data_IF_075767240957
#
_entry.id   IF_075767240957
#
_cell.length_a   1.000
_cell.length_b   1.000
_cell.length_c   1.000
_cell.angle_alpha   90.00
_cell.angle_beta   90.00
_cell.angle_gamma   90.00
#
_symmetry.space_group_name_H-M   'P 1'
#
loop_
_entity.id
_entity.type
_entity.pdbx_description
1 polymer ?
#
# COMPACT_ATOMS: atom_id res chain seq x y z
N UNK A 1 -61.77 -21.99 43.27
CA UNK A 1 -60.09 -21.27 43.13
C UNK A 1 -59.65 -21.23 41.53
N UNK A 2 -59.74 -20.20 40.57
CA UNK A 2 -59.08 -20.06 39.56
C UNK A 2 -57.97 -19.19 39.81
N UNK A 3 -56.50 -20.00 39.66
CA UNK A 3 -55.18 -19.59 39.44
C UNK A 3 -55.12 -18.42 37.84
N UNK A 4 -54.77 -17.14 38.76
CA UNK A 4 -54.27 -15.93 37.99
C UNK A 4 -53.76 -16.46 36.70
N UNK A 5 -53.54 -15.35 35.61
CA UNK A 5 -52.22 -15.29 34.82
C UNK A 5 -51.25 -14.39 34.73
N UNK A 6 -49.83 -14.90 34.81
CA UNK A 6 -49.11 -13.75 35.03
C UNK A 6 -49.47 -12.72 34.45
N UNK A 7 -49.21 -11.31 35.10
CA UNK A 7 -49.16 -9.91 34.22
C UNK A 7 -48.06 -9.66 33.65
N UNK A 8 -48.98 -9.36 31.75
CA UNK A 8 -47.16 -8.84 31.36
C UNK A 8 -47.17 -7.47 31.77
N UNK A 9 -45.96 -6.94 31.47
CA UNK A 9 -45.35 -5.97 32.30
C UNK A 9 -45.74 -4.78 31.20
N UNK A 10 -46.87 -3.99 31.31
CA UNK A 10 -46.98 -3.06 30.17
C UNK A 10 -45.68 -1.81 29.80
N UNK A 11 -45.94 -0.98 29.02
CA UNK A 11 -44.87 -0.31 28.41
C UNK A 11 -44.50 0.73 28.59
N UNK A 12 -44.61 1.25 30.29
CA UNK A 12 -45.14 2.79 30.15
C UNK A 12 -43.71 3.11 31.42
N UNK A 13 -43.37 2.13 31.83
CA UNK A 13 -41.85 2.64 32.73
C UNK A 13 -40.23 2.51 31.83
N UNK A 14 -40.24 2.17 31.11
CA UNK A 14 -38.40 2.36 30.39
C UNK A 14 -37.80 3.74 30.58
N UNK A 15 -36.98 3.88 31.58
CA UNK A 15 -36.39 5.01 32.27
C UNK A 15 -35.81 5.45 30.79
N UNK A 16 -35.72 6.65 30.95
CA UNK A 16 -34.47 7.45 29.88
C UNK A 16 -33.41 7.12 29.97
N UNK A 17 -32.79 6.54 31.15
CA UNK A 17 -31.41 5.47 30.72
C UNK A 17 -31.41 4.71 29.85
N UNK A 18 -32.70 3.85 29.48
CA UNK A 18 -32.58 2.82 29.16
C UNK A 18 -32.48 3.06 27.39
N UNK A 19 -33.12 4.15 27.26
CA UNK A 19 -33.08 4.90 25.61
C UNK A 19 -31.34 5.15 25.34
N UNK A 20 -30.65 5.85 26.50
CA UNK A 20 -29.43 7.02 26.04
C UNK A 20 -28.67 4.98 26.05
N UNK A 21 -28.85 4.55 27.05
CA UNK A 21 -28.27 2.83 27.12
C UNK A 21 -28.07 2.27 25.49
N UNK A 22 -29.19 2.44 24.88
CA UNK A 22 -29.46 1.68 23.54
C UNK A 22 -29.23 2.39 22.04
N UNK A 23 -28.63 4.00 22.44
CA UNK A 23 -28.09 5.26 21.58
C UNK A 23 -26.73 4.67 21.44
N UNK A 24 -26.09 4.78 22.81
CA UNK A 24 -24.79 4.33 22.89
C UNK A 24 -24.54 2.84 22.56
N UNK A 25 -25.19 1.57 22.66
CA UNK A 25 -24.96 0.63 22.06
C UNK A 25 -24.77 0.81 20.29
N UNK A 26 -25.99 1.31 20.31
CA UNK A 26 -26.03 1.70 18.66
C UNK A 26 -24.77 2.87 17.95
N UNK A 27 -24.21 3.41 18.39
CA UNK A 27 -23.25 4.12 18.41
C UNK A 27 -21.58 3.29 17.93
N UNK A 28 -21.45 2.78 19.59
CA UNK A 28 -20.57 1.41 19.32
C UNK A 28 -20.78 0.03 18.30
N UNK A 29 -21.62 -0.35 17.82
CA UNK A 29 -22.21 -1.01 16.69
C UNK A 29 -22.09 -0.29 15.62
N UNK A 30 -21.94 1.08 15.47
CA UNK A 30 -21.47 1.57 14.20
C UNK A 30 -20.08 1.36 13.86
N UNK A 31 -19.16 1.76 14.62
CA UNK A 31 -17.87 2.10 15.57
C UNK A 31 -17.12 1.06 14.72
N UNK A 32 -17.63 -0.02 15.29
CA UNK A 32 -17.32 -1.62 14.72
C UNK A 32 -17.34 -1.38 14.08
N UNK A 33 -19.03 -1.61 13.04
CA UNK A 33 -18.88 -1.81 11.91
C UNK A 33 -18.17 -1.01 10.36
N UNK A 34 -17.74 0.55 10.79
CA UNK A 34 -17.14 1.24 10.34
C UNK A 34 -15.52 0.42 9.89
N UNK A 35 -15.22 -0.32 11.49
CA UNK A 35 -13.43 -0.47 11.17
C UNK A 35 -13.79 -2.21 10.33
N UNK A 36 -14.84 -2.43 10.54
CA UNK A 36 -14.83 -3.86 9.92
C UNK A 36 -14.90 -3.77 8.52
N UNK A 37 -15.48 -2.88 7.76
CA UNK A 37 -15.46 -2.23 6.41
C UNK A 37 -14.27 -1.91 5.90
N UNK A 38 -13.78 -0.61 7.05
CA UNK A 38 -12.25 -0.16 6.45
C UNK A 38 -11.41 -1.27 6.64
N UNK A 39 -11.41 -2.31 7.32
CA UNK A 39 -10.50 -3.39 7.03
C UNK A 39 -10.75 -4.49 6.30
N UNK A 40 -12.12 -4.61 5.89
CA UNK A 40 -12.68 -4.96 4.37
C UNK A 40 -11.71 -4.73 3.26
N UNK A 41 -12.35 -3.39 3.04
CA UNK A 41 -11.60 -2.45 1.91
C UNK A 41 -10.03 -2.75 2.14
N UNK A 42 -9.37 -2.35 3.21
CA UNK A 42 -7.73 -2.73 3.04
C UNK A 42 -7.34 -4.04 2.73
N UNK A 43 -8.12 -5.21 2.97
CA UNK A 43 -7.66 -5.74 2.76
C UNK A 43 -8.38 -6.21 1.28
N UNK A 44 -8.80 -6.02 0.46
CA UNK A 44 -9.22 -5.49 -0.92
C UNK A 44 -8.33 -5.02 -1.75
N UNK A 45 -7.79 -3.82 -1.30
CA UNK A 45 -7.06 -3.31 -1.52
C UNK A 45 -5.67 -3.56 -2.08
N UNK A 46 -5.01 -4.58 -0.64
CA UNK A 46 -4.13 -5.17 -0.70
C UNK A 46 -3.90 -6.46 -1.35
N UNK A 47 -5.09 -7.04 -1.91
CA UNK A 47 -5.22 -8.05 -2.40
C UNK A 47 -4.93 -7.84 -4.08
N UNK A 48 -5.58 -6.61 -4.18
CA UNK A 48 -5.44 -6.17 -5.44
C UNK A 48 -4.00 -5.51 -5.88
N UNK A 49 -3.48 -4.49 -5.09
CA UNK A 49 -1.95 -4.39 -4.94
C UNK A 49 -0.83 -5.86 -4.95
N UNK A 50 -1.80 -7.01 -4.27
CA UNK A 50 -0.50 -7.98 -4.32
C UNK A 50 -0.70 -8.86 -5.74
N UNK A 51 -1.88 -9.15 -6.17
CA UNK A 51 -2.33 -9.62 -7.54
C UNK A 51 -1.10 -8.46 -8.72
N UNK A 52 -1.00 -7.73 -8.60
CA UNK A 52 -0.62 -6.86 -9.32
C UNK A 52 1.13 -6.82 -9.28
N UNK A 53 1.47 -6.47 -8.17
CA UNK A 53 2.93 -7.07 -7.70
C UNK A 53 3.38 -8.40 -8.26
N UNK A 54 2.79 -9.43 -8.32
CA UNK A 54 2.87 -10.70 -8.56
C UNK A 54 3.11 -10.62 -10.09
N UNK A 55 2.09 -9.97 -10.74
CA UNK A 55 2.16 -10.24 -11.98
C UNK A 55 2.81 -9.48 -13.05
N UNK A 56 3.73 -8.49 -12.44
CA UNK A 56 4.54 -7.69 -12.74
C UNK A 56 6.18 -8.78 -11.74
N UNK A 57 6.03 -8.94 -10.83
CA UNK A 57 7.22 -9.93 -10.37
C UNK A 57 7.75 -11.02 -11.52
N UNK A 58 6.11 -12.14 -11.94
CA UNK A 58 6.50 -13.13 -12.48
C UNK A 58 6.74 -12.30 -14.34
N UNK A 59 6.09 -11.28 -14.90
CA UNK A 59 6.53 -10.96 -16.24
C UNK A 59 7.69 -10.40 -15.95
N UNK A 60 8.19 -9.69 -15.28
CA UNK A 60 9.30 -9.27 -14.91
C UNK A 60 10.38 -10.51 -14.99
N UNK A 61 10.31 -11.76 -14.67
CA UNK A 61 11.20 -12.84 -14.90
C UNK A 61 10.77 -13.51 -15.96
N UNK A 62 10.20 -13.33 -16.54
CA UNK A 62 10.00 -14.08 -18.09
C UNK A 62 10.69 -12.72 -19.33
N UNK A 63 10.65 -12.00 -19.12
CA UNK A 63 11.19 -11.09 -19.80
C UNK A 63 12.74 -10.75 -19.39
N UNK A 64 12.93 -10.88 -18.49
CA UNK A 64 14.80 -10.60 -17.58
C UNK A 64 15.12 -12.66 -18.40
N UNK A 65 14.57 -13.88 -18.72
CA UNK A 65 15.31 -15.24 -19.03
C UNK A 65 14.77 -14.22 -20.43
N UNK A 66 14.51 -13.93 -21.33
CA UNK A 66 14.33 -13.72 -22.45
C UNK A 66 15.25 -12.24 -23.06
N UNK A 67 15.76 -11.95 -22.07
CA UNK A 67 16.93 -10.56 -22.18
C UNK A 67 18.09 -11.43 -22.17
N UNK A 68 18.90 -11.90 -20.86
CA UNK A 68 19.09 -13.71 -21.15
C UNK A 68 19.48 -14.17 -22.32
N UNK A 69 18.40 -14.50 -23.05
CA UNK A 69 18.58 -15.40 -24.29
C UNK A 69 19.13 -14.47 -25.40
N UNK A 70 18.38 -13.09 -25.47
CA UNK A 70 18.48 -11.89 -26.37
C UNK A 70 20.35 -11.47 -26.20
N UNK A 71 20.84 -11.64 -24.93
CA UNK A 71 22.03 -11.23 -24.85
C UNK A 71 23.14 -11.83 -25.65
N UNK A 72 23.08 -13.82 -24.89
CA UNK A 72 23.65 -14.84 -25.38
C UNK A 72 23.40 -15.38 -27.27
N UNK A 73 22.10 -14.55 -27.66
CA UNK A 73 22.22 -14.55 -29.18
C UNK A 73 23.48 -13.39 -29.38
N UNK A 74 22.85 -12.23 -29.15
CA UNK A 74 23.87 -11.07 -29.87
C UNK A 74 25.54 -11.46 -29.78
N UNK A 75 25.97 -11.99 -28.55
CA UNK A 75 27.01 -12.82 -27.96
C UNK A 75 27.40 -13.61 -29.13
N UNK A 76 26.95 -14.57 -29.20
CA UNK A 76 26.94 -15.76 -30.16
C UNK A 76 27.11 -15.06 -32.06
N UNK A 77 26.28 -14.18 -32.10
CA UNK A 77 25.86 -13.62 -33.20
C UNK A 77 27.46 -13.09 -33.50
N UNK A 78 27.88 -11.88 -32.90
CA UNK A 78 28.86 -10.87 -32.71
C UNK A 78 30.40 -11.92 -33.13
N UNK A 79 30.24 -13.10 -32.20
CA UNK A 79 31.33 -13.85 -32.05
C UNK A 79 31.63 -14.85 -33.71
N UNK A 80 30.80 -14.42 -34.37
CA UNK A 80 31.07 -14.62 -35.70
C UNK A 80 31.80 -13.66 -36.59
N UNK A 81 32.19 -12.67 -35.84
CA UNK A 81 32.76 -11.49 -36.68
C UNK A 81 34.49 -11.22 -35.98
N UNK A 82 34.28 -11.77 -34.62
CA UNK A 82 35.67 -11.62 -33.75
C UNK A 82 35.60 -12.49 -32.80
N UNK A 83 37.04 -12.98 -32.11
CA UNK A 83 37.00 -14.10 -31.05
C UNK A 83 35.59 -14.18 -30.01
N UNK A 84 35.63 -15.11 -29.71
CA UNK A 84 33.78 -15.25 -28.78
C UNK A 84 34.14 -14.62 -27.05
N UNK A 85 35.73 -14.85 -26.85
CA UNK A 85 35.55 -13.69 -25.36
C UNK A 85 35.70 -12.34 -25.86
N UNK A 86 35.94 -11.80 -27.17
CA UNK A 86 35.91 -10.27 -27.10
C UNK A 86 34.66 -10.05 -27.19
N UNK A 87 33.83 -11.03 -28.54
CA UNK A 87 32.23 -10.61 -27.98
C UNK A 87 32.00 -10.71 -27.01
N UNK A 88 32.09 -11.38 -26.28
CA UNK A 88 31.01 -11.60 -24.66
C UNK A 88 31.45 -9.83 -24.01
N UNK A 89 32.93 -9.78 -23.75
CA UNK A 89 33.27 -8.77 -23.02
C UNK A 89 32.34 -7.04 -23.68
N UNK A 90 32.28 -7.42 -25.44
CA UNK A 90 31.54 -6.04 -25.71
C UNK A 90 30.63 -5.97 -25.63
N UNK A 91 29.75 -7.53 -25.44
CA UNK A 91 28.02 -7.05 -24.90
C UNK A 91 27.77 -7.13 -23.53
N UNK A 92 28.68 -7.45 -22.80
CA UNK A 92 28.21 -7.25 -21.75
C UNK A 92 28.90 -5.91 -20.91
N UNK A 93 30.25 -5.41 -21.40
CA UNK A 93 30.43 -4.20 -21.18
C UNK A 93 29.06 -2.87 -21.49
N UNK A 94 28.62 -3.38 -22.93
CA UNK A 94 27.44 -2.20 -23.10
C UNK A 94 25.96 -2.62 -22.25
N UNK A 95 26.27 -3.55 -21.92
CA UNK A 95 24.99 -3.87 -20.55
C UNK A 95 25.56 -3.36 -19.01
N UNK A 96 26.52 -3.72 -18.44
CA UNK A 96 27.01 -3.26 -17.46
C UNK A 96 26.69 -1.62 -17.45
N UNK A 97 26.94 -0.93 -18.79
CA UNK A 97 26.90 0.39 -19.14
C UNK A 97 25.65 1.27 -18.95
N UNK A 98 24.63 0.56 -19.54
CA UNK A 98 23.28 0.65 -19.65
C UNK A 98 22.54 0.48 -18.22
N UNK A 99 22.99 -0.58 -17.46
CA UNK A 99 22.79 -1.05 -15.99
C UNK A 99 23.20 0.18 -15.18
N UNK A 100 24.12 0.80 -15.32
CA UNK A 100 24.87 1.70 -14.16
C UNK A 100 23.69 3.55 -14.91
N UNK A 101 23.44 3.71 -16.02
CA UNK A 101 22.66 4.61 -16.52
C UNK A 101 21.29 4.79 -15.56
N UNK A 102 20.76 3.52 -15.96
CA UNK A 102 19.55 3.11 -15.42
C UNK A 102 19.39 2.72 -13.96
N UNK A 103 20.76 3.04 -13.12
CA UNK A 103 20.78 2.87 -11.91
C UNK A 103 20.92 4.24 -11.26
N UNK A 104 21.34 4.95 -11.37
CA UNK A 104 22.21 6.11 -11.63
C UNK A 104 20.43 7.04 -11.77
N UNK A 105 19.88 7.03 -12.78
CA UNK A 105 18.78 7.55 -13.08
C UNK A 105 17.37 7.54 -11.98
N UNK A 106 17.73 5.98 -11.66
CA UNK A 106 16.53 5.33 -10.43
C UNK A 106 16.95 5.76 -9.02
N UNK A 107 18.00 6.22 -8.74
CA UNK A 107 18.84 6.50 -7.44
C UNK A 107 18.25 8.01 -7.36
N UNK A 108 18.28 9.10 -8.66
CA UNK A 108 18.06 10.22 -8.74
C UNK A 108 16.23 10.79 -8.77
N UNK A 109 15.36 9.51 -9.19
CA UNK A 109 13.72 10.04 -9.01
C UNK A 109 13.49 9.20 -7.67
N UNK A 110 14.17 8.18 -6.98
CA UNK A 110 13.88 8.12 -5.54
C UNK A 110 14.27 8.95 -4.76
N UNK A 111 15.78 9.81 -5.00
CA UNK A 111 16.14 10.72 -4.15
C UNK A 111 15.07 12.56 -4.27
N UNK A 112 14.35 12.52 -5.91
CA UNK A 112 13.58 13.56 -6.04
C UNK A 112 12.19 13.24 -5.17
N UNK A 113 11.71 11.76 -4.58
CA UNK A 113 10.22 11.79 -3.59
C UNK A 113 10.41 12.09 -2.69
N UNK A 114 12.20 11.61 -2.08
CA UNK A 114 12.19 11.96 -0.53
C UNK A 114 12.52 13.35 -0.57
N UNK A 115 13.32 14.15 -0.98
CA UNK A 115 12.73 15.50 -1.15
C UNK A 115 11.72 16.33 -1.19
N UNK A 116 10.65 15.81 -1.48
CA UNK A 116 8.73 16.31 -0.95
C UNK A 116 8.63 16.90 -0.61
N UNK A 117 8.72 15.99 0.89
CA UNK A 117 8.07 16.15 1.86
C UNK A 117 7.99 17.70 2.95
N UNK A 118 8.93 18.23 1.75
CA UNK A 118 9.05 19.51 3.25
C UNK A 118 8.34 20.46 2.75
N UNK A 119 7.33 21.00 2.13
CA UNK A 119 5.79 21.72 2.09
C UNK A 119 4.99 20.96 3.62
N UNK A 120 4.69 19.76 3.23
CA UNK A 120 3.44 18.81 4.20
C UNK A 120 4.24 19.03 4.98
N UNK A 121 5.19 18.74 5.78
CA UNK A 121 5.47 18.50 7.12
C UNK A 121 6.07 20.08 7.85
N UNK A 122 5.95 20.89 7.06
CA UNK A 122 6.48 22.63 7.52
C UNK A 122 4.39 22.99 7.99
N UNK A 123 3.54 22.61 6.82
CA UNK A 123 2.50 22.81 6.87
C UNK A 123 1.83 21.81 8.41
N UNK A 124 2.05 20.80 8.40
CA UNK A 124 1.77 19.87 10.06
C UNK A 124 2.50 20.51 11.21
N UNK A 125 3.99 20.66 11.20
CA UNK A 125 4.20 21.80 11.81
C UNK A 125 3.57 22.62 12.42
N UNK A 126 3.34 23.81 11.24
CA UNK A 126 2.71 24.96 11.77
C UNK A 126 1.35 24.38 12.53
N UNK A 127 0.52 23.62 12.01
CA UNK A 127 -0.83 23.83 12.42
C UNK A 127 -0.92 23.25 13.86
N UNK A 128 0.37 22.19 14.45
CA UNK A 128 0.37 21.53 15.52
C UNK A 128 0.78 22.63 16.51
N UNK A 129 1.68 24.02 16.10
CA UNK A 129 2.09 25.34 16.83
C UNK A 129 1.01 25.43 17.43
N UNK A 130 -0.04 25.95 15.98
CA UNK A 130 -0.96 26.87 16.27
C UNK A 130 -2.26 26.36 17.11
N UNK A 131 -2.56 25.18 17.42
CA UNK A 131 -3.29 24.13 18.03
C UNK A 131 -2.85 24.04 19.11
N UNK A 132 -1.09 24.10 19.95
CA UNK A 132 -0.40 24.27 20.97
C UNK A 132 -0.55 25.34 22.06
N UNK A 133 -0.47 26.40 20.95
CA UNK A 133 -0.50 28.04 21.19
C UNK A 133 -2.20 28.40 21.70
N UNK A 134 -2.95 27.73 21.13
CA UNK A 134 -4.41 28.40 21.31
C UNK A 134 -4.92 27.28 22.52
N UNK A 135 -4.21 26.03 23.09
CA UNK A 135 -4.37 25.68 24.43
C UNK A 135 -3.91 25.94 25.67
N UNK A 136 -2.44 27.19 25.21
CA UNK A 136 -1.65 27.63 26.39
C UNK A 136 -2.32 29.03 26.46
N UNK A 137 -3.32 29.47 26.23
CA UNK A 137 -4.00 30.89 25.97
C UNK A 137 -5.16 30.47 27.02
#
# INVERSE_FOLDING_TARGET
MTPEAPETPTPEDRPLTSLLADLAGSMTALVTKEVELAKAELMEKAAYAGRGAGQILCGGAFAFCGLLLLLAAATLGLAHVIAPWAAALVVGGAVILLGLVLVMAGRAKLKALTLQPRRTLNNLRADAREVADAVTR
#
